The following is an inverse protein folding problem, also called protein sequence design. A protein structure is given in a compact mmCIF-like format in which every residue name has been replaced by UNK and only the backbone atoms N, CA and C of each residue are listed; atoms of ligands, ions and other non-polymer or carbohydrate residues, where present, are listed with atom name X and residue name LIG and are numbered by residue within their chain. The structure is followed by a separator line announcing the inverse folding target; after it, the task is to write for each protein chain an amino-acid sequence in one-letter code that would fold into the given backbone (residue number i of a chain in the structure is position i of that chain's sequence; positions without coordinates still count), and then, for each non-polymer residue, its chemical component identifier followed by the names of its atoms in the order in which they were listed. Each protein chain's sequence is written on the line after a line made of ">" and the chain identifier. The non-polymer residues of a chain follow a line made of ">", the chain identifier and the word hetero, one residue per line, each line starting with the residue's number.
data_IF_207988738337
#
_entry.id   IF_207988738337
#
_cell.length_a   1.000
_cell.length_b   1.000
_cell.length_c   1.000
_cell.angle_alpha   90.00
_cell.angle_beta   90.00
_cell.angle_gamma   90.00
#
_symmetry.space_group_name_H-M   'P 1'
#
loop_
_entity.id
_entity.type
_entity.pdbx_description
1 polymer ?
#
# COMPACT_ATOMS: atom_id res chain seq x y z
N UNK A 1 -19.80 11.63 -15.38
CA UNK A 1 -18.62 11.84 -16.24
C UNK A 1 -17.54 12.43 -15.26
N UNK A 2 -16.29 12.04 -15.75
CA UNK A 2 -15.22 11.80 -14.81
C UNK A 2 -14.57 13.36 -15.41
N UNK A 3 -14.41 13.79 -14.24
CA UNK A 3 -13.69 15.13 -14.43
C UNK A 3 -12.22 15.09 -14.23
N UNK A 4 -11.81 16.17 -15.70
CA UNK A 4 -10.02 16.18 -15.87
C UNK A 4 -9.73 17.67 -15.50
N UNK A 5 -8.65 17.60 -15.26
CA UNK A 5 -7.63 18.62 -14.64
C UNK A 5 -6.32 18.44 -15.54
N UNK A 6 -5.76 19.77 -15.97
CA UNK A 6 -4.24 19.89 -16.39
C UNK A 6 -3.51 20.34 -15.50
N UNK A 7 -2.12 19.66 -15.44
CA UNK A 7 -0.92 20.08 -14.99
C UNK A 7 0.17 20.37 -15.56
N UNK A 8 0.71 21.73 -15.12
CA UNK A 8 1.85 22.19 -15.97
C UNK A 8 3.46 21.47 -15.25
N UNK A 9 3.95 20.45 -16.53
CA UNK A 9 5.43 20.08 -16.23
C UNK A 9 5.75 20.09 -16.80
N UNK A 10 7.57 19.90 -16.42
CA UNK A 10 9.09 20.12 -17.57
C UNK A 10 9.10 18.88 -18.52
N UNK A 11 8.90 19.41 -19.79
CA UNK A 11 9.04 18.61 -20.68
C UNK A 11 10.10 17.57 -20.40
N UNK A 12 11.13 17.33 -20.00
CA UNK A 12 11.54 15.97 -18.88
C UNK A 12 11.08 14.81 -18.77
N UNK A 13 10.16 15.88 -17.62
CA UNK A 13 9.08 15.07 -16.87
C UNK A 13 8.29 14.65 -17.67
N UNK A 14 7.39 14.94 -18.75
CA UNK A 14 6.82 14.73 -20.08
C UNK A 14 7.01 13.15 -20.40
N UNK A 15 8.15 13.26 -21.16
CA UNK A 15 9.45 12.34 -21.89
C UNK A 15 9.28 11.35 -20.74
N UNK A 16 9.93 11.55 -19.80
CA UNK A 16 9.67 10.14 -18.46
C UNK A 16 8.24 9.43 -18.18
N UNK A 17 7.45 10.53 -18.20
CA UNK A 17 6.40 9.64 -17.93
C UNK A 17 6.24 9.10 -19.29
N UNK A 18 5.97 9.44 -20.33
CA UNK A 18 5.52 8.93 -21.45
C UNK A 18 6.36 7.70 -21.94
N UNK A 19 7.43 7.69 -21.74
CA UNK A 19 8.37 6.23 -21.82
C UNK A 19 8.07 5.06 -20.70
N UNK A 20 7.48 5.72 -19.43
CA UNK A 20 7.43 4.23 -18.49
C UNK A 20 5.96 4.11 -19.13
N UNK A 21 4.67 5.00 -19.81
CA UNK A 21 3.43 4.66 -20.22
C UNK A 21 3.53 3.47 -21.36
N UNK A 22 4.55 3.86 -22.02
CA UNK A 22 5.09 3.26 -23.49
C UNK A 22 5.40 1.20 -22.88
N UNK A 23 5.94 1.50 -22.28
CA UNK A 23 6.65 0.61 -21.39
C UNK A 23 5.96 -0.36 -20.84
N UNK A 24 5.12 0.43 -19.69
CA UNK A 24 3.96 -0.45 -19.40
C UNK A 24 2.62 -0.79 -20.50
N UNK A 25 2.85 -0.41 -21.48
CA UNK A 25 1.43 -0.12 -22.17
C UNK A 25 -0.12 0.11 -21.62
N UNK A 26 0.48 1.33 -21.25
CA UNK A 26 -0.67 1.92 -20.84
C UNK A 26 -1.10 3.68 -21.14
N UNK A 27 -1.70 4.18 -20.40
CA UNK A 27 -1.63 5.77 -20.81
C UNK A 27 -1.27 6.60 -19.91
N UNK A 28 -0.54 7.74 -20.11
CA UNK A 28 0.30 8.89 -19.47
C UNK A 28 -0.96 8.89 -17.81
N UNK A 29 -2.28 9.01 -17.73
CA UNK A 29 -2.97 8.94 -16.97
C UNK A 29 -2.90 7.94 -16.04
N UNK A 30 -2.92 6.66 -16.30
CA UNK A 30 -2.58 5.43 -16.18
C UNK A 30 -1.27 5.40 -15.19
N UNK A 31 0.04 5.90 -15.79
CA UNK A 31 1.04 6.45 -14.88
C UNK A 31 1.03 7.28 -13.87
N UNK A 32 0.39 8.11 -14.14
CA UNK A 32 0.21 9.46 -13.12
C UNK A 32 -0.65 8.70 -12.10
N UNK A 33 -1.74 8.08 -12.07
CA UNK A 33 -2.78 7.55 -11.28
C UNK A 33 -1.25 6.76 -10.18
N UNK A 34 -0.88 5.58 -11.20
CA UNK A 34 -0.45 4.07 -10.31
C UNK A 34 0.70 5.10 -9.10
N UNK A 35 1.43 6.31 -10.30
CA UNK A 35 2.83 7.18 -9.13
C UNK A 35 2.16 7.87 -8.17
N UNK A 36 0.86 8.23 -8.60
CA UNK A 36 0.41 8.64 -6.69
C UNK A 36 0.21 8.15 -6.05
N UNK A 37 -0.48 7.12 -5.98
CA UNK A 37 -0.94 6.23 -5.27
C UNK A 37 0.60 5.36 -4.67
N UNK A 38 1.08 4.99 -5.59
CA UNK A 38 2.51 4.55 -4.84
C UNK A 38 3.24 5.38 -3.88
N UNK A 39 3.28 6.89 -3.80
CA UNK A 39 3.91 7.95 -3.92
C UNK A 39 3.07 8.42 -1.79
N UNK A 40 1.64 8.06 -2.44
CA UNK A 40 0.73 8.31 -1.17
C UNK A 40 0.68 6.70 -0.12
N UNK A 41 0.82 5.96 -1.12
CA UNK A 41 1.31 4.74 0.15
C UNK A 41 2.54 4.28 0.98
N UNK A 42 3.44 5.46 -0.10
CA UNK A 42 4.80 5.42 0.52
C UNK A 42 4.89 5.94 2.07
N UNK A 43 4.00 7.56 1.50
CA UNK A 43 4.54 8.44 2.60
C UNK A 43 3.42 7.46 3.72
N UNK A 44 2.25 7.26 3.67
CA UNK A 44 1.36 6.34 4.79
C UNK A 44 2.47 5.68 5.87
N UNK A 45 3.17 4.74 4.82
CA UNK A 45 3.82 3.46 5.57
C UNK A 45 5.51 4.13 6.27
N UNK A 46 5.75 5.50 5.32
CA UNK A 46 7.00 6.25 6.82
C UNK A 46 6.43 6.39 8.02
N UNK A 47 5.05 6.88 7.71
CA UNK A 47 4.24 7.56 8.79
C UNK A 47 4.58 6.78 10.14
N UNK A 48 3.59 5.65 9.33
CA UNK A 48 3.87 4.44 10.40
C UNK A 48 4.69 3.31 11.05
N UNK A 49 5.51 3.40 10.14
CA UNK A 49 6.75 3.30 10.64
C UNK A 49 7.48 4.07 11.48
N UNK A 50 7.65 5.24 11.75
CA UNK A 50 8.31 6.51 12.54
C UNK A 50 6.61 6.31 13.70
N UNK A 51 5.70 6.24 13.15
CA UNK A 51 4.78 5.78 14.74
C UNK A 51 5.25 4.46 15.10
N UNK A 52 5.52 3.51 14.95
CA UNK A 52 6.13 2.27 15.59
C UNK A 52 7.38 2.63 16.32
N UNK A 53 8.38 3.58 15.98
CA UNK A 53 9.77 3.21 16.39
C UNK A 53 9.94 4.49 17.45
N UNK A 54 8.63 5.31 17.73
CA UNK A 54 8.36 6.70 19.14
C UNK A 54 7.67 5.91 20.16
N UNK A 55 6.69 4.78 19.74
CA UNK A 55 6.53 3.89 20.69
C UNK A 55 7.40 3.84 21.80
N UNK A 56 6.99 3.79 23.32
CA UNK A 56 7.47 3.64 24.51
C UNK A 56 7.27 1.68 24.58
N UNK A 57 8.22 1.21 25.53
CA UNK A 57 8.12 0.37 25.90
C UNK A 57 7.17 -0.44 26.27
N UNK A 58 6.13 0.37 27.46
CA UNK A 58 5.05 -0.02 27.59
C UNK A 58 3.52 0.32 26.68
N UNK A 59 3.68 0.63 25.74
CA UNK A 59 3.08 0.99 24.35
C UNK A 59 3.68 -0.24 23.58
N UNK A 60 4.38 -0.55 23.04
CA UNK A 60 4.65 -1.49 22.62
C UNK A 60 4.53 -3.17 23.32
N UNK A 61 4.93 -3.30 24.41
CA UNK A 61 4.13 -4.34 25.62
C UNK A 61 2.71 -4.70 25.33
N UNK A 62 1.62 -3.30 25.50
CA UNK A 62 0.69 -3.32 25.21
C UNK A 62 0.00 -4.30 23.77
N UNK A 63 0.71 -3.18 22.56
CA UNK A 63 0.87 -3.95 21.27
C UNK A 63 0.65 -5.83 21.30
N UNK A 64 1.76 -5.90 21.79
CA UNK A 64 2.09 -7.55 21.62
C UNK A 64 1.30 -8.51 22.02
N UNK A 65 0.22 -7.65 23.64
CA UNK A 65 -0.41 -8.23 24.21
C UNK A 65 -1.81 -8.21 23.33
N UNK A 66 -2.26 -7.39 22.77
CA UNK A 66 -3.23 -7.20 21.69
C UNK A 66 -3.20 -7.85 20.28
N UNK A 67 -2.23 -8.23 20.26
CA UNK A 67 -1.59 -9.09 18.56
C UNK A 67 -1.93 -10.39 19.31
N UNK A 68 -1.46 -11.21 20.61
CA UNK A 68 -1.40 -12.54 20.85
C UNK A 68 -3.24 -12.78 21.10
N UNK A 69 -3.88 -12.04 21.54
CA UNK A 69 -4.92 -11.38 22.12
C UNK A 69 -5.95 -11.98 20.58
N UNK A 70 -5.64 -11.32 19.22
CA UNK A 70 -5.98 -11.18 17.93
C UNK A 70 -5.32 -13.04 16.98
N UNK A 71 -4.24 -13.47 17.24
CA UNK A 71 -4.03 -14.73 16.78
C UNK A 71 -5.08 -15.93 17.23
N UNK A 72 -5.80 -15.83 18.09
CA UNK A 72 -7.09 -16.40 18.35
C UNK A 72 -8.06 -16.50 17.16
N UNK A 73 -7.87 -15.75 16.49
CA UNK A 73 -8.81 -15.86 15.51
C UNK A 73 -8.11 -15.97 13.94
N UNK A 74 -7.03 -16.22 13.60
CA UNK A 74 -5.76 -16.28 12.28
C UNK A 74 -6.48 -17.37 11.74
N UNK A 75 -7.64 -18.55 12.28
CA UNK A 75 -7.99 -19.46 11.76
C UNK A 75 -9.51 -19.72 11.42
N UNK A 76 -10.15 -18.27 11.83
CA UNK A 76 -11.83 -17.98 11.13
C UNK A 76 -11.64 -17.93 9.94
N UNK A 77 -12.57 -18.66 9.18
CA UNK A 77 -12.88 -19.12 7.71
C UNK A 77 -11.84 -20.06 7.09
N UNK A 78 -10.97 -20.33 7.74
CA UNK A 78 -10.29 -21.76 7.20
C UNK A 78 -11.05 -23.30 7.37
N UNK A 79 -10.86 -24.14 6.60
CA UNK A 79 -11.80 -25.69 6.69
C UNK A 79 -10.67 -25.84 7.55
N UNK A 80 -10.97 -27.01 8.32
CA UNK A 80 -9.64 -27.78 9.00
C UNK A 80 -9.51 -28.52 8.03
N UNK A 81 -8.48 -28.73 7.45
CA UNK A 81 -7.56 -29.55 6.45
C UNK A 81 -7.32 -30.81 6.52
N UNK A 82 -8.42 -31.47 7.70
CA UNK A 82 -8.87 -32.77 8.21
C UNK A 82 -9.51 -33.79 7.91
N UNK A 83 -10.88 -33.22 6.77
CA UNK A 83 -11.61 -33.71 6.04
C UNK A 83 -11.67 -34.38 4.45
N UNK A 84 -10.55 -34.12 3.98
CA UNK A 84 -10.05 -34.90 2.69
C UNK A 84 -9.90 -35.77 2.79
N UNK A 85 -10.76 -37.20 3.09
CA UNK A 85 -10.31 -38.72 2.82
C UNK A 85 -10.61 -38.95 1.34
N UNK A 86 -9.30 -38.74 0.56
CA UNK A 86 -9.22 -39.19 -0.98
C UNK A 86 -9.22 -40.82 -0.98
#
# INVERSE_FOLDING_TARGET
>A
MIQTKSIKVAVSTYDMLKEAAEKENTTLQGILEKLARLYKTEKFFEEVNLAYEKMSSEDWENELAERKEMDITLKDGLEDDSSETW
#
